data_IF_882635763496
#
_entry.id   IF_882635763496
#
_cell.length_a   1.000
_cell.length_b   1.000
_cell.length_c   1.000
_cell.angle_alpha   90.00
_cell.angle_beta   90.00
_cell.angle_gamma   90.00
#
_symmetry.space_group_name_H-M   'P 1'
#
loop_
_entity.id
_entity.type
_entity.pdbx_description
1 polymer ?
#
# COMPACT_ATOMS: atom_id res chain seq x y z
N UNK A 1 5.47 15.45 18.64
CA UNK A 1 4.17 14.75 19.25
C UNK A 1 4.25 13.62 18.74
N UNK A 2 4.21 12.66 19.66
CA UNK A 2 3.80 11.07 19.28
C UNK A 2 2.34 11.10 19.00
N UNK A 3 2.22 10.45 17.84
CA UNK A 3 0.39 10.07 17.30
C UNK A 3 0.34 8.83 17.31
N UNK A 4 -0.43 8.39 18.26
CA UNK A 4 -0.84 6.46 18.85
C UNK A 4 -1.98 6.62 17.72
N UNK A 5 -1.87 5.57 16.20
CA UNK A 5 -2.58 5.18 15.64
C UNK A 5 -3.24 3.98 16.29
N UNK A 6 -4.03 4.02 16.83
CA UNK A 6 -5.26 2.98 17.72
C UNK A 6 -6.25 2.09 16.32
N UNK A 7 -5.90 1.03 16.64
CA UNK A 7 -6.37 -0.31 15.86
C UNK A 7 -7.97 0.10 15.22
N UNK A 8 -8.90 0.86 16.17
CA UNK A 8 -10.35 1.12 15.68
C UNK A 8 -10.35 2.21 14.70
N UNK A 9 -8.90 3.61 14.77
CA UNK A 9 -8.82 4.56 14.03
C UNK A 9 -8.32 3.85 12.52
N UNK A 10 -7.92 3.03 12.28
CA UNK A 10 -6.72 2.39 11.68
C UNK A 10 -8.27 1.66 10.40
N UNK A 11 -8.80 1.04 11.46
CA UNK A 11 -9.76 0.05 11.02
C UNK A 11 -11.02 0.80 10.62
N UNK A 12 -11.56 2.37 10.73
CA UNK A 12 -12.50 2.72 10.37
C UNK A 12 -11.96 3.91 9.34
N UNK A 13 -10.42 4.55 9.18
CA UNK A 13 -10.48 4.91 8.22
C UNK A 13 -10.07 3.88 7.20
N UNK A 14 -9.63 2.66 6.71
CA UNK A 14 -9.54 1.50 5.97
C UNK A 14 -11.25 1.79 5.02
N UNK A 15 -12.26 1.38 6.60
CA UNK A 15 -13.47 1.20 5.79
C UNK A 15 -13.83 2.41 4.77
N UNK A 16 -13.57 3.65 5.57
CA UNK A 16 -13.92 4.91 4.44
C UNK A 16 -13.29 4.80 3.51
N UNK A 17 -12.17 4.17 2.67
CA UNK A 17 -11.30 4.03 1.34
C UNK A 17 -12.05 2.98 1.09
N UNK A 18 -12.25 1.90 1.88
CA UNK A 18 -13.12 1.07 0.55
C UNK A 18 -14.18 1.49 0.42
N UNK A 19 -15.18 2.35 0.59
CA UNK A 19 -16.25 2.98 -0.12
C UNK A 19 -16.25 4.15 -0.89
N UNK A 20 -15.27 4.51 -0.56
CA UNK A 20 -14.51 5.65 -1.61
C UNK A 20 -14.13 5.01 -2.61
N UNK A 21 -13.13 3.33 -2.63
CA UNK A 21 -12.60 3.08 -4.12
C UNK A 21 -14.11 2.03 -5.00
N UNK A 22 -15.28 1.56 -3.80
CA UNK A 22 -16.14 0.97 -4.13
C UNK A 22 -17.08 2.27 -5.52
N UNK A 23 -16.93 3.26 -4.84
CA UNK A 23 -17.72 4.46 -5.97
C UNK A 23 -16.86 4.84 -6.80
N UNK A 24 -15.51 4.72 -6.92
CA UNK A 24 -14.80 4.85 -7.48
C UNK A 24 -14.74 3.83 -9.14
N UNK A 25 -15.75 2.88 -8.39
CA UNK A 25 -15.83 1.52 -9.65
C UNK A 25 -14.27 0.58 -9.57
N UNK A 26 -13.62 0.34 -8.13
CA UNK A 26 -12.69 -0.68 -7.70
C UNK A 26 -13.81 -1.43 -6.96
N UNK A 27 -13.56 -2.98 -7.47
CA UNK A 27 -14.04 -3.71 -6.97
C UNK A 27 -13.67 -5.33 -7.39
N UNK A 28 -13.70 -6.26 -6.69
CA UNK A 28 -13.30 -7.41 -6.95
C UNK A 28 -12.63 -8.45 -7.78
N UNK A 29 -13.93 -7.44 -8.97
CA UNK A 29 -13.45 -8.23 -10.23
C UNK A 29 -12.58 -7.50 -11.06
N UNK A 30 -12.04 -6.35 -11.28
CA UNK A 30 -11.15 -5.13 -11.96
C UNK A 30 -10.40 -4.70 -10.98
N UNK A 31 -9.95 -5.37 -9.40
CA UNK A 31 -8.92 -4.77 -9.24
C UNK A 31 -8.19 -5.87 -8.05
N UNK A 32 -6.97 -5.88 -8.27
CA UNK A 32 -5.54 -6.49 -7.08
C UNK A 32 -4.92 -5.02 -6.21
N UNK A 33 -4.90 -5.77 -5.27
CA UNK A 33 -4.17 -4.87 -4.34
C UNK A 33 -2.97 -5.04 -3.74
N UNK A 34 -1.75 -4.48 -3.68
CA UNK A 34 -0.50 -5.38 -3.85
C UNK A 34 0.17 -4.18 -2.41
N UNK A 35 0.04 -4.88 -1.37
CA UNK A 35 0.96 -4.11 -0.09
C UNK A 35 2.30 -4.08 -0.30
N UNK A 36 2.46 -2.82 0.09
CA UNK A 36 3.94 -2.40 0.43
C UNK A 36 4.43 -2.48 1.75
N UNK A 37 5.83 -3.18 1.84
CA UNK A 37 6.28 -2.99 2.84
C UNK A 37 5.59 -4.36 4.29
N UNK A 38 5.87 -5.62 4.11
CA UNK A 38 5.37 -6.62 4.66
C UNK A 38 4.18 -6.56 5.64
N UNK A 39 5.26 -6.21 6.92
CA UNK A 39 4.71 -6.10 7.85
C UNK A 39 3.83 -5.43 9.00
N UNK A 40 3.66 -4.39 8.11
CA UNK A 40 2.55 -3.06 8.73
C UNK A 40 1.45 -3.07 7.56
N UNK A 41 1.73 -2.86 6.49
CA UNK A 41 0.75 -2.44 5.46
C UNK A 41 -0.35 -3.89 5.03
N UNK A 42 -0.23 -4.92 5.65
CA UNK A 42 -0.93 -6.08 5.33
C UNK A 42 -2.21 -6.14 5.85
N UNK A 43 -2.34 -5.29 7.15
CA UNK A 43 -3.45 -5.43 7.85
C UNK A 43 -4.18 -4.51 6.67
N UNK A 44 -4.04 -2.96 6.79
CA UNK A 44 -4.83 -2.64 6.10
C UNK A 44 -4.84 -3.14 4.31
N UNK A 45 -4.29 -3.47 3.66
CA UNK A 45 -4.46 -4.82 2.59
C UNK A 45 -5.16 -5.88 2.56
N UNK A 46 -5.26 -6.00 3.87
CA UNK A 46 -6.15 -7.23 3.49
C UNK A 46 -7.70 -7.02 3.98
N UNK A 47 -7.74 -6.02 4.81
CA UNK A 47 -9.25 -5.36 5.06
C UNK A 47 -9.78 -4.56 3.50
N UNK A 48 -8.70 -3.75 2.84
CA UNK A 48 -9.49 -3.04 1.85
C UNK A 48 -9.74 -4.68 1.25
N UNK A 49 -8.99 -5.69 0.59
CA UNK A 49 -9.16 -6.72 0.18
C UNK A 49 -10.78 -7.41 0.04
N UNK A 50 -10.98 -7.73 1.65
CA UNK A 50 -12.10 -8.10 2.05
C UNK A 50 -13.35 -7.35 1.91
N UNK A 51 -13.12 -5.81 1.97
CA UNK A 51 -14.04 -4.91 2.26
C UNK A 51 -14.63 -4.87 0.19
N UNK A 52 -13.47 -5.27 -0.56
CA UNK A 52 -14.51 -5.25 -1.94
C UNK A 52 -14.66 -6.33 -2.34
N UNK A 53 -14.38 -7.35 -1.59
CA UNK A 53 -14.43 -8.74 -2.21
C UNK A 53 -16.77 -8.88 -1.54
N UNK A 54 -16.33 -9.80 -2.55
CA UNK A 54 -18.18 -10.68 -2.52
C UNK A 54 -18.29 -11.53 -2.15
N UNK A 55 -19.30 -12.24 -2.06
CA UNK A 55 -19.67 -13.91 -1.45
C UNK A 55 -19.12 -14.39 -2.78
N UNK A 56 -19.40 -14.33 -3.70
CA UNK A 56 -19.11 -15.28 -4.74
C UNK A 56 -17.74 -14.54 -5.63
N UNK A 57 -17.11 -13.78 -5.62
CA UNK A 57 -15.80 -13.11 -5.89
C UNK A 57 -15.11 -12.61 -4.89
N UNK A 58 -13.56 -12.96 -4.88
CA UNK A 58 -12.31 -12.17 -4.31
C UNK A 58 -11.74 -11.92 -4.48
N UNK A 59 -11.49 -10.53 -3.91
CA UNK A 59 -10.42 -9.52 -4.80
C UNK A 59 -9.32 -9.87 -4.41
N UNK A 60 -8.26 -10.16 -5.55
CA UNK A 60 -7.23 -10.62 -5.86
C UNK A 60 -5.95 -9.40 -4.62
N UNK A 61 -4.98 -10.15 -4.27
CA UNK A 61 -3.99 -9.42 -3.69
C UNK A 61 -2.43 -10.22 -3.43
N UNK A 62 -1.37 -9.43 -3.45
CA UNK A 62 0.07 -10.18 -2.89
C UNK A 62 -0.06 -8.67 -1.95
N UNK A 63 1.88 -9.62 -1.22
CA UNK A 63 2.60 -8.32 -0.89
C UNK A 63 3.99 -8.19 -1.48
N UNK A 64 4.87 -7.52 -1.31
CA UNK A 64 5.86 -7.02 -1.49
C UNK A 64 6.50 -6.41 -0.40
N UNK A 65 7.91 -6.91 -0.21
CA UNK A 65 8.86 -5.99 0.17
C UNK A 65 9.50 -5.34 -0.16
N UNK A 66 9.53 -4.23 0.60
CA UNK A 66 10.84 -2.94 0.22
C UNK A 66 11.63 -2.94 1.12
N UNK A 67 13.20 -3.02 0.19
CA UNK A 67 14.28 -2.17 0.63
C UNK A 67 13.92 -0.94 1.98
N UNK A 68 14.63 -0.36 3.11
CA UNK A 68 14.65 0.26 3.84
C UNK A 68 14.34 1.59 3.13
N UNK A 69 13.96 2.68 3.72
CA UNK A 69 13.76 4.15 2.98
C UNK A 69 14.67 4.89 1.97
N UNK A 70 16.03 4.45 2.57
CA UNK A 70 17.60 4.88 2.64
C UNK A 70 18.22 3.73 1.47
N UNK A 71 18.04 2.66 1.25
CA UNK A 71 18.24 1.93 0.22
C UNK A 71 18.10 1.95 -1.21
N UNK A 72 19.32 1.73 -1.40
CA UNK A 72 18.87 1.42 -3.24
C UNK A 72 18.57 0.28 -3.60
N UNK A 73 17.44 0.05 -4.35
CA UNK A 73 17.01 -0.71 -5.04
C UNK A 73 18.28 -1.65 -6.13
N UNK A 74 19.06 -2.29 -5.82
CA UNK A 74 20.13 -2.95 -6.61
C UNK A 74 19.08 -4.09 -7.63
N UNK A 75 20.24 -4.66 -8.37
CA UNK A 75 19.63 -5.08 -9.50
C UNK A 75 19.09 -6.40 -8.79
N UNK A 76 19.64 -7.10 -7.71
CA UNK A 76 19.28 -8.60 -7.27
C UNK A 76 17.74 -8.03 -6.85
N UNK A 77 17.60 -7.31 -6.02
CA UNK A 77 16.46 -7.32 -5.45
C UNK A 77 14.81 -6.92 -6.88
N UNK A 78 16.18 -5.92 -7.37
CA UNK A 78 14.53 -5.54 -8.72
C UNK A 78 14.59 -7.30 -9.45
N UNK A 79 15.41 -8.03 -9.75
CA UNK A 79 15.25 -9.28 -10.33
C UNK A 79 14.26 -10.12 -9.28
N UNK A 80 14.59 -10.11 -8.50
CA UNK A 80 13.35 -10.72 -6.97
C UNK A 80 12.19 -10.33 -7.28
N UNK A 81 11.85 -8.82 -7.69
CA UNK A 81 10.77 -8.01 -8.04
C UNK A 81 10.34 -8.91 -8.82
N UNK A 82 10.80 -9.00 -10.26
CA UNK A 82 10.40 -9.23 -11.63
C UNK A 82 9.80 -10.51 -11.22
N UNK A 83 10.56 -11.49 -10.56
CA UNK A 83 10.28 -12.89 -10.15
C UNK A 83 8.53 -12.70 -9.86
N UNK A 84 8.59 -12.12 -8.67
CA UNK A 84 7.13 -12.22 -7.83
C UNK A 84 6.04 -11.35 -9.08
N UNK A 85 6.40 -10.15 -9.36
CA UNK A 85 5.05 -10.07 -10.52
C UNK A 85 4.96 -11.17 -11.54
N UNK A 86 5.82 -11.85 -11.91
CA UNK A 86 5.94 -12.68 -13.32
C UNK A 86 4.80 -14.15 -12.35
N UNK A 87 5.08 -14.28 -11.66
CA UNK A 87 4.25 -15.05 -10.31
C UNK A 87 2.83 -14.85 -10.63
N UNK A 88 2.33 -13.21 -10.68
CA UNK A 88 1.29 -12.63 -10.30
C UNK A 88 0.37 -12.14 -11.66
N UNK A 89 1.47 -12.18 -12.90
CA UNK A 89 1.21 -11.79 -14.21
C UNK A 89 -0.14 -12.41 -14.23
N UNK A 90 -0.89 -13.08 -14.13
CA UNK A 90 -1.88 -13.66 -14.68
C UNK A 90 -3.07 -13.04 -14.00
N UNK A 91 -2.97 -12.66 -12.65
CA UNK A 91 -3.95 -12.02 -11.80
C UNK A 91 -4.04 -10.09 -11.94
N UNK A 92 -3.14 -9.63 -13.15
CA UNK A 92 -2.62 -7.92 -13.42
C UNK A 92 -3.53 -8.08 -14.57
N UNK A 93 -3.69 -8.54 -15.16
CA UNK A 93 -4.21 -8.51 -16.84
C UNK A 93 -5.56 -8.20 -16.56
N UNK A 94 -5.51 -6.52 -17.14
CA UNK A 94 -6.75 -6.07 -17.12
C UNK A 94 -7.16 -5.43 -16.02
N UNK A 95 -6.70 -5.43 -15.13
CA UNK A 95 -6.85 -5.14 -13.64
C UNK A 95 -6.05 -3.60 -13.32
N UNK A 96 -7.30 -2.77 -12.40
CA UNK A 96 -6.16 -2.02 -11.36
C UNK A 96 -5.30 -2.64 -10.96
N UNK A 97 -4.24 -1.46 -10.59
CA UNK A 97 -3.40 -2.44 -10.01
C UNK A 97 -2.95 -0.99 -8.60
N UNK A 98 -3.51 -1.41 -7.62
CA UNK A 98 -3.88 -0.83 -6.46
C UNK A 98 -2.58 -1.16 -5.18
N UNK A 99 -1.62 -0.24 -5.09
CA UNK A 99 -0.77 -0.37 -4.15
C UNK A 99 -1.49 0.46 -2.70
N UNK A 100 -0.58 -0.36 -1.93
CA UNK A 100 -1.25 0.46 -0.66
C UNK A 100 0.34 0.07 0.44
N UNK A 101 0.01 1.54 1.09
CA UNK A 101 0.87 1.31 2.28
C UNK A 101 0.14 2.31 3.54
N UNK A 102 0.51 1.64 4.22
CA UNK A 102 -0.07 2.24 5.86
C UNK A 102 0.15 3.91 6.23
N UNK A 103 1.72 3.68 6.07
CA UNK A 103 2.47 5.40 6.04
C UNK A 103 2.97 6.13 5.41
N UNK A 104 2.96 6.51 4.86
CA UNK A 104 4.09 7.20 3.79
C UNK A 104 4.36 8.75 3.82
N UNK A 105 5.17 8.55 3.92
CA UNK A 105 6.49 9.97 4.50
C UNK A 105 6.95 10.98 3.72
N UNK A 106 7.61 10.02 2.90
CA UNK A 106 8.24 11.00 1.49
C UNK A 106 7.69 10.69 0.41
N UNK A 107 7.28 9.50 0.36
CA UNK A 107 6.71 8.67 -1.23
C UNK A 107 7.79 8.08 -1.56
N UNK A 108 8.76 7.62 -1.19
CA UNK A 108 9.95 7.54 -1.93
C UNK A 108 9.64 5.91 -2.59
N UNK A 109 9.05 4.97 -1.69
CA UNK A 109 8.89 3.54 -1.91
C UNK A 109 7.73 3.82 -3.32
N UNK A 110 6.71 4.40 -3.29
CA UNK A 110 5.80 4.25 -4.39
C UNK A 110 6.69 5.16 -5.75
N UNK A 111 7.30 6.24 -5.56
CA UNK A 111 8.52 7.21 -6.99
C UNK A 111 8.94 5.42 -7.27
N UNK A 112 9.66 4.66 -6.91
CA UNK A 112 10.42 3.31 -6.88
C UNK A 112 9.80 2.72 -7.56
N UNK A 113 8.21 2.05 -6.89
CA UNK A 113 7.55 1.36 -7.57
C UNK A 113 7.44 1.63 -9.04
N UNK A 114 6.49 2.82 -9.04
CA UNK A 114 6.13 3.68 -10.31
C UNK A 114 7.72 3.47 -11.18
N UNK A 115 8.53 3.52 -10.82
CA UNK A 115 9.88 3.53 -11.96
C UNK A 115 9.92 1.92 -12.60
N UNK A 116 9.88 1.26 -11.08
CA UNK A 116 10.21 -0.01 -11.79
C UNK A 116 9.10 -0.62 -12.40
N UNK A 117 7.65 -0.58 -12.11
CA UNK A 117 6.65 -1.09 -13.06
C UNK A 117 6.68 -0.61 -14.91
N UNK A 118 7.28 0.69 -14.73
CA UNK A 118 7.88 1.59 -16.37
C UNK A 118 8.75 1.14 -16.83
N UNK A 119 9.89 0.84 -15.88
CA UNK A 119 10.84 0.47 -16.55
C UNK A 119 11.26 -0.62 -16.86
N UNK A 120 11.12 -1.65 -16.22
CA UNK A 120 11.40 -3.38 -16.20
C UNK A 120 9.87 -4.08 -16.56
N UNK A 121 8.94 -3.78 -16.89
CA UNK A 121 7.35 -4.75 -17.10
C UNK A 121 6.85 -4.04 -17.64
N UNK A 122 6.96 -2.06 -18.15
CA UNK A 122 6.24 -1.58 -19.11
C UNK A 122 4.34 -1.35 -18.47
N UNK A 123 4.95 -1.23 -17.44
CA UNK A 123 2.92 -0.99 -16.91
C UNK A 123 3.17 0.35 -16.89
N UNK A 124 2.11 1.08 -17.10
CA UNK A 124 2.06 2.66 -17.26
C UNK A 124 1.34 2.89 -16.74
N UNK A 125 -0.49 2.32 -17.20
CA UNK A 125 -1.94 2.88 -16.88
C UNK A 125 -2.38 1.65 -16.02
N UNK A 126 -3.63 1.80 -15.19
CA UNK A 126 -4.77 1.24 -14.35
C UNK A 126 -3.48 1.21 -13.22
N UNK A 127 -2.59 1.58 -12.70
CA UNK A 127 -2.03 1.83 -11.44
C UNK A 127 -2.19 3.18 -10.94
N UNK A 128 -2.49 2.55 -9.47
CA UNK A 128 -3.27 3.89 -8.16
C UNK A 128 -2.16 3.29 -6.91
N UNK A 129 -2.16 4.39 -6.33
CA UNK A 129 -1.52 4.49 -4.78
C UNK A 129 -2.47 5.07 -4.11
N UNK A 130 -2.51 3.90 -2.69
CA UNK A 130 -3.51 4.42 -1.50
C UNK A 130 -2.65 4.78 -0.08
N UNK A 131 -2.57 5.43 0.33
CA UNK A 131 -1.76 5.85 1.97
C UNK A 131 -3.05 5.71 2.97
N UNK A 132 -3.08 5.24 4.23
CA UNK A 132 -3.60 5.34 4.96
C UNK A 132 -3.57 6.76 5.54
N UNK A 133 -2.46 7.11 6.03
CA UNK A 133 -1.48 8.21 6.37
C UNK A 133 -0.93 8.98 5.16
N UNK A 134 -0.94 9.90 4.97
CA UNK A 134 0.12 10.91 4.56
C UNK A 134 0.80 12.10 4.78
N UNK A 135 2.10 11.83 4.81
CA UNK A 135 2.28 13.26 5.09
C UNK A 135 1.99 14.51 4.02
N UNK A 136 1.89 15.46 4.63
CA UNK A 136 1.54 17.02 3.83
C UNK A 136 3.01 17.89 3.38
N UNK A 137 3.90 17.18 3.35
CA UNK A 137 4.88 17.22 2.45
C UNK A 137 5.74 16.08 1.97
N UNK A 138 4.81 14.99 1.68
CA UNK A 138 5.67 13.80 0.82
C UNK A 138 5.82 14.40 -0.98
N UNK A 139 6.36 13.92 -0.98
CA UNK A 139 6.81 14.46 -2.69
C UNK A 139 6.32 13.79 -3.77
N UNK A 140 5.66 12.39 -3.01
CA UNK A 140 5.02 11.22 -4.19
C UNK A 140 3.36 11.57 -3.30
N UNK A 141 2.40 11.80 -4.28
CA UNK A 141 1.06 11.84 -3.77
C UNK A 141 0.51 10.82 -4.63
N UNK A 142 -0.03 10.44 -3.39
CA UNK A 142 -1.26 9.23 -3.78
C UNK A 142 -2.47 9.35 -4.11
N UNK A 143 -3.10 8.76 -4.82
CA UNK A 143 -4.45 8.93 -5.31
C UNK A 143 -5.50 8.82 -4.29
N UNK A 144 -5.49 8.06 -3.46
CA UNK A 144 -6.29 7.87 -2.32
C UNK A 144 -5.53 7.91 -1.04
N UNK A 145 -6.19 8.84 0.10
CA UNK A 145 -5.73 9.52 1.47
C UNK A 145 -6.40 9.04 2.39
N UNK A 146 -6.31 8.25 3.55
CA UNK A 146 -7.13 8.03 4.68
C UNK A 146 -7.12 9.60 5.81
N UNK A 147 -5.73 9.80 6.22
CA UNK A 147 -5.68 10.94 6.60
C UNK A 147 -4.43 11.81 6.79
N UNK A 148 -4.39 13.06 6.39
CA UNK A 148 -3.06 13.81 6.04
C UNK A 148 -2.46 14.18 7.83
N UNK A 149 -1.17 14.26 7.62
CA UNK A 149 -0.30 14.36 9.12
C UNK A 149 0.70 15.55 8.43
N UNK A 150 1.65 15.97 9.64
CA UNK A 150 2.16 16.34 9.61
C UNK A 150 4.27 16.16 10.16
N UNK A 151 4.98 15.26 9.20
CA UNK A 151 6.11 14.61 10.15
C UNK A 151 6.97 15.79 10.84
N UNK A 152 7.02 17.11 10.51
CA UNK A 152 7.91 18.23 11.36
C UNK A 152 6.79 18.37 12.77
N UNK A 153 5.58 18.03 13.15
CA UNK A 153 4.80 18.23 14.29
C UNK A 153 4.79 17.16 15.04
N UNK A 154 4.33 15.79 14.18
CA UNK A 154 3.73 14.63 14.24
C UNK A 154 4.65 13.23 14.23
N UNK A 155 5.09 12.45 15.02
CA UNK A 155 5.37 10.82 14.83
C UNK A 155 4.38 10.03 14.84
N UNK A 156 4.48 9.40 13.81
CA UNK A 156 3.28 8.65 13.81
C UNK A 156 3.55 7.22 14.52
N UNK A 157 3.29 6.59 15.11
CA UNK A 157 3.19 5.39 15.78
C UNK A 157 2.08 4.50 15.80
N UNK A 158 1.90 3.18 15.28
CA UNK A 158 1.06 2.10 14.99
C UNK A 158 0.69 1.21 16.11
N UNK A 159 -0.46 0.84 16.62
CA UNK A 159 -0.90 0.05 17.47
C UNK A 159 0.02 -1.27 17.08
N UNK A 160 0.58 -2.03 16.42
CA UNK A 160 1.66 -3.11 16.24
C UNK A 160 2.90 -2.74 16.48
N UNK A 161 3.44 -1.57 16.38
CA UNK A 161 4.86 -1.35 16.70
C UNK A 161 4.63 -1.08 18.28
N UNK A 162 3.98 -1.07 19.31
CA UNK A 162 3.75 -1.15 20.56
C UNK A 162 4.22 -2.60 20.87
N UNK A 163 3.12 -3.65 20.78
CA UNK A 163 3.46 -4.85 20.55
C UNK A 163 4.62 -5.37 20.28
N UNK A 164 5.14 -4.94 19.64
CA UNK A 164 6.94 -5.67 19.24
C UNK A 164 8.20 -4.93 20.36
N UNK A 165 7.86 -4.13 20.99
CA UNK A 165 8.35 -3.37 22.20
C UNK A 165 8.83 -4.59 23.51
N UNK A 166 7.97 -5.53 23.61
CA UNK A 166 7.95 -6.42 25.02
C UNK A 166 8.53 -7.53 24.51
N UNK A 167 9.52 -7.59 23.59
CA UNK A 167 10.00 -9.07 22.96
C UNK A 167 11.22 -8.54 22.67
N UNK A 168 11.75 -7.71 23.28
CA UNK A 168 13.23 -7.29 23.17
C UNK A 168 13.87 -7.62 24.45
#
# INVERSE_FOLDING_TARGET
MIHLIEQDLETNLTLDLAKDLLEQNFNASNTVIVTVSTDYSSNVGQLLRHALSHVEEICDGFGIDVPYPDEIWDERYIGELIKVFDLYKYKLENKKILFVEAGVIRGSNYKYIQNFLCDHLGITDNVFYLALFENKNSKFKSDFVGEYYDNETQDLTFWWEQENKHWI
#
